data_IF_568144046745
#
_entry.id   IF_568144046745
#
_cell.length_a   1.000
_cell.length_b   1.000
_cell.length_c   1.000
_cell.angle_alpha   90.00
_cell.angle_beta   90.00
_cell.angle_gamma   90.00
#
_symmetry.space_group_name_H-M   'P 1'
#
loop_
_entity.id
_entity.type
_entity.pdbx_description
1 polymer ?
#
# COMPACT_ATOMS: atom_id res chain seq x y z
N UNK A 1 -19.60 -0.09 -9.15
CA UNK A 1 -18.24 -0.85 -8.80
C UNK A 1 -17.43 0.42 -7.75
N UNK A 2 -16.60 -1.02 -6.61
CA UNK A 2 -16.38 -0.26 -5.85
C UNK A 2 -14.83 0.69 -6.27
N UNK A 3 -14.70 2.34 -6.21
CA UNK A 3 -13.39 2.64 -6.37
C UNK A 3 -11.95 1.86 -5.57
N UNK A 4 -10.78 2.28 -5.88
CA UNK A 4 -10.02 1.15 -5.51
C UNK A 4 -9.24 1.67 -4.10
N UNK A 5 -9.94 2.88 -3.70
CA UNK A 5 -9.62 3.18 -2.59
C UNK A 5 -10.54 1.84 -1.33
N UNK A 6 -11.83 2.04 -1.97
CA UNK A 6 -12.76 0.53 -0.98
C UNK A 6 -12.20 -0.70 -1.58
N UNK A 7 -11.46 -1.10 -2.71
CA UNK A 7 -11.07 -2.33 -3.16
C UNK A 7 -9.56 -2.90 -2.32
N UNK A 8 -8.62 -1.96 -2.53
CA UNK A 8 -7.47 -1.90 -1.41
C UNK A 8 -8.20 -2.18 0.02
N UNK A 9 -9.00 -1.66 0.75
CA UNK A 9 -9.45 -1.61 2.06
C UNK A 9 -10.27 -3.07 1.86
N UNK A 10 -11.00 -3.76 1.27
CA UNK A 10 -11.49 -4.61 0.87
C UNK A 10 -10.34 -5.71 0.58
N UNK A 11 -8.93 -5.74 0.57
CA UNK A 11 -8.29 -6.76 0.04
C UNK A 11 -7.05 -6.66 1.62
N UNK A 12 -7.47 -5.73 2.14
CA UNK A 12 -6.15 -5.09 3.08
C UNK A 12 -6.70 -6.10 4.45
N UNK A 13 -7.98 -5.97 4.45
CA UNK A 13 -9.19 -6.50 5.82
C UNK A 13 -9.13 -8.21 5.25
N UNK A 14 -9.35 -8.57 4.20
CA UNK A 14 -9.52 -9.53 3.78
C UNK A 14 -7.57 -10.80 4.49
N UNK A 15 -6.67 -9.66 4.20
CA UNK A 15 -5.09 -10.23 4.54
C UNK A 15 -5.23 -10.11 6.37
N UNK A 16 -6.17 -9.26 6.95
CA UNK A 16 -5.88 -8.37 8.26
C UNK A 16 -4.50 -7.99 8.44
N UNK A 17 -4.70 -6.78 7.59
CA UNK A 17 -3.97 -5.55 7.45
C UNK A 17 -4.76 -4.42 8.18
N UNK A 18 -4.29 -3.17 9.13
CA UNK A 18 -4.66 -2.26 9.33
C UNK A 18 -4.89 -1.46 8.41
N UNK A 19 -6.34 -0.82 8.13
CA UNK A 19 -6.24 0.16 6.73
C UNK A 19 -6.48 1.46 7.22
N UNK A 20 -6.06 2.21 7.10
CA UNK A 20 -5.66 3.72 6.70
C UNK A 20 -5.85 4.76 5.69
N UNK A 21 -6.91 5.96 5.26
CA UNK A 21 -6.67 6.48 3.94
C UNK A 21 -6.68 8.02 4.15
N UNK A 22 -5.56 8.39 3.81
CA UNK A 22 -5.47 10.21 4.29
C UNK A 22 -4.29 10.71 3.81
N UNK A 23 -4.15 11.98 3.84
CA UNK A 23 -2.48 12.75 3.79
C UNK A 23 -1.69 12.23 4.43
N UNK A 24 -0.03 11.88 4.07
CA UNK A 24 0.96 11.65 4.72
C UNK A 24 0.93 12.34 6.51
N UNK A 25 0.70 13.79 6.76
CA UNK A 25 -0.05 14.32 7.80
C UNK A 25 -0.83 13.45 8.57
N UNK A 26 -1.73 13.15 8.23
CA UNK A 26 -2.99 12.33 9.12
C UNK A 26 -2.34 11.07 9.74
N UNK A 27 -1.40 10.29 8.37
CA UNK A 27 -1.03 8.75 8.76
C UNK A 27 0.53 8.94 9.56
N UNK A 28 0.91 9.89 10.07
CA UNK A 28 1.81 10.02 10.71
C UNK A 28 1.44 9.99 12.53
N UNK A 29 -0.17 10.58 12.37
CA UNK A 29 -0.91 10.61 13.69
C UNK A 29 -1.57 9.22 14.32
N UNK A 30 -0.95 8.23 13.60
CA UNK A 30 -1.24 6.54 13.58
C UNK A 30 -0.24 6.59 15.02
N UNK A 31 0.98 6.83 15.68
CA UNK A 31 1.36 6.75 16.44
C UNK A 31 1.00 6.04 17.71
N UNK A 32 -0.27 6.52 18.26
CA UNK A 32 -0.93 6.20 19.54
C UNK A 32 -1.31 5.21 19.52
N UNK A 33 -1.28 4.59 18.31
CA UNK A 33 -2.57 2.96 17.97
C UNK A 33 -1.31 1.73 18.03
N UNK A 34 -0.29 1.94 17.75
CA UNK A 34 0.52 0.78 17.00
C UNK A 34 1.32 -0.24 18.14
N UNK A 35 -0.08 -1.20 17.68
CA UNK A 35 0.22 -2.37 19.19
C UNK A 35 1.38 -3.70 17.89
N UNK A 36 2.41 -3.64 19.10
CA UNK A 36 3.46 -4.81 18.11
C UNK A 36 2.95 -5.30 17.39
N UNK A 37 3.70 -5.83 15.86
CA UNK A 37 3.26 -6.87 15.28
C UNK A 37 2.13 -6.94 14.10
N UNK A 38 1.57 -5.43 14.62
CA UNK A 38 0.66 -5.63 13.41
C UNK A 38 0.99 -5.14 12.16
N UNK A 39 0.48 -5.06 11.20
CA UNK A 39 1.09 -4.64 9.45
C UNK A 39 -0.35 -3.71 9.14
N UNK A 40 0.16 -2.26 8.55
CA UNK A 40 -0.46 -1.21 8.36
C UNK A 40 -0.29 -1.13 7.25
N UNK A 41 -1.35 -0.97 6.32
CA UNK A 41 -1.91 -0.50 4.93
C UNK A 41 -2.12 1.34 4.72
N UNK A 42 -0.93 2.24 5.21
CA UNK A 42 -1.30 3.34 5.15
C UNK A 42 -1.51 4.24 3.33
N UNK A 43 -2.55 4.33 2.85
CA UNK A 43 -3.01 4.69 1.71
C UNK A 43 -3.08 6.16 1.72
N UNK A 44 -2.17 6.49 0.76
CA UNK A 44 -2.48 8.24 0.49
C UNK A 44 -3.49 8.60 -0.67
N UNK A 45 -3.87 10.39 -0.44
CA UNK A 45 -5.10 10.34 -1.51
C UNK A 45 -4.47 9.78 -2.60
N UNK A 46 -5.80 9.30 -3.55
CA UNK A 46 -5.42 8.57 -4.94
C UNK A 46 -5.47 9.70 -6.18
N UNK A 47 -5.26 10.01 -6.84
CA UNK A 47 -5.48 10.86 -8.19
C UNK A 47 -6.25 9.89 -8.74
N UNK A 48 -7.32 10.61 -9.15
CA UNK A 48 -8.17 10.14 -10.26
C UNK A 48 -8.34 10.64 -11.91
N UNK A 49 -7.99 10.64 -12.70
CA UNK A 49 -8.07 10.57 -14.02
C UNK A 49 -9.41 9.46 -14.73
N UNK A 50 -10.23 10.50 -15.00
CA UNK A 50 -11.67 9.76 -15.85
C UNK A 50 -11.10 10.15 -17.33
N UNK A 51 -11.72 8.91 -17.99
CA UNK A 51 -11.29 9.00 -19.49
C UNK A 51 -12.54 8.55 -20.30
N UNK A 52 -12.48 9.43 -21.69
CA UNK A 52 -14.22 9.79 -21.50
C UNK A 52 -14.03 8.29 -23.19
N UNK A 53 -15.44 8.53 -23.46
CA UNK A 53 -15.64 7.95 -25.36
C UNK A 53 -15.38 8.90 -26.11
N UNK A 54 -15.17 8.51 -27.27
CA UNK A 54 -14.84 9.83 -28.18
C UNK A 54 -15.22 10.90 -28.60
N UNK A 55 -16.77 11.07 -28.16
CA UNK A 55 -17.82 11.93 -28.53
C UNK A 55 -17.13 12.99 -26.99
N UNK A 56 -16.70 12.72 -25.92
CA UNK A 56 -16.66 13.34 -24.44
C UNK A 56 -18.01 13.20 -23.81
N UNK A 57 -18.64 12.59 -24.02
CA UNK A 57 -20.27 12.76 -23.77
C UNK A 57 -20.18 11.52 -22.17
N UNK A 58 -19.27 10.68 -22.11
CA UNK A 58 -19.40 9.15 -20.97
C UNK A 58 -18.18 8.94 -20.84
N UNK A 59 -17.97 9.22 -19.34
CA UNK A 59 -16.93 8.24 -18.90
C UNK A 59 -17.16 6.56 -18.88
N UNK A 60 -15.63 6.15 -19.84
CA UNK A 60 -15.57 5.12 -19.92
C UNK A 60 -14.61 3.89 -19.48
N UNK A 61 -13.85 4.84 -18.41
CA UNK A 61 -12.99 4.13 -17.54
C UNK A 61 -11.83 5.28 -16.64
N UNK A 62 -11.39 5.16 -15.98
CA UNK A 62 -10.69 5.80 -14.84
C UNK A 62 -9.37 5.21 -14.44
N UNK A 63 -8.59 6.19 -14.38
CA UNK A 63 -7.26 5.91 -14.37
C UNK A 63 -6.38 5.96 -12.74
N UNK A 64 -6.44 5.36 -11.73
CA UNK A 64 -5.99 5.47 -10.12
C UNK A 64 -5.05 5.40 -10.05
N UNK A 65 -4.14 6.83 -9.77
CA UNK A 65 -2.40 6.85 -9.57
C UNK A 65 -2.41 6.65 -7.78
N UNK A 66 -1.60 6.44 -6.93
CA UNK A 66 -1.44 6.76 -5.56
C UNK A 66 -0.16 5.84 -5.41
N UNK A 67 0.13 5.89 -3.93
CA UNK A 67 1.05 5.71 -3.54
C UNK A 67 0.61 5.08 -1.56
N UNK A 68 1.18 4.13 -1.37
CA UNK A 68 0.68 3.67 0.02
C UNK A 68 1.81 2.67 1.27
N UNK A 69 2.17 3.15 1.98
CA UNK A 69 2.84 2.38 2.95
C UNK A 69 2.09 1.36 2.92
N UNK A 70 3.13 -0.33 3.34
CA UNK A 70 2.86 -0.87 4.10
C UNK A 70 4.05 -1.51 4.78
N UNK A 71 3.59 -0.99 6.12
CA UNK A 71 4.65 -1.21 6.96
C UNK A 71 4.02 -1.90 8.49
N UNK A 72 5.24 -2.12 9.17
CA UNK A 72 5.17 -2.79 10.63
C UNK A 72 6.26 -1.37 11.32
N UNK A 73 5.54 -1.28 12.92
CA UNK A 73 6.50 -0.75 13.88
C UNK A 73 7.71 -1.48 14.22
N UNK A 74 8.59 -0.76 13.71
CA UNK A 74 9.82 -1.10 14.15
C UNK A 74 10.67 -0.62 15.33
N UNK A 75 11.73 -1.45 15.88
CA UNK A 75 12.47 -0.86 16.99
C UNK A 75 13.34 -0.05 16.40
N UNK A 76 13.85 0.89 16.84
CA UNK A 76 14.95 1.83 16.53
C UNK A 76 16.63 1.46 16.92
N UNK A 77 16.46 0.73 17.49
CA UNK A 77 17.60 -0.30 18.05
C UNK A 77 18.39 -1.24 17.47
N UNK A 78 17.59 -1.59 16.91
CA UNK A 78 17.49 -3.25 15.54
C UNK A 78 18.47 -2.86 14.57
N UNK A 79 19.37 -3.50 14.00
CA UNK A 79 20.06 -3.72 12.77
C UNK A 79 19.31 -3.47 11.21
N UNK A 80 20.22 -2.96 10.82
CA UNK A 80 19.14 -3.02 9.43
C UNK A 80 19.58 -4.19 8.16
N UNK A 81 20.92 -5.04 8.49
CA UNK A 81 20.67 -6.25 8.45
C UNK A 81 22.25 -6.78 8.49
N UNK A 82 23.08 -7.83 7.99
CA UNK A 82 23.92 -8.54 9.06
C UNK A 82 25.10 -7.65 9.06
N UNK A 83 24.72 -6.54 9.43
CA UNK A 83 26.54 -5.61 9.97
C UNK A 83 26.71 -5.89 11.35
N UNK A 84 25.70 -5.65 11.80
CA UNK A 84 26.28 -6.26 13.70
C UNK A 84 24.84 -7.37 13.82
N UNK A 85 25.72 -8.15 14.63
CA UNK A 85 24.30 -9.14 15.43
C UNK A 85 24.01 -10.52 14.48
N UNK A 86 22.91 -10.96 14.65
CA UNK A 86 22.33 -11.85 13.71
C UNK A 86 21.30 -11.64 12.16
N UNK A 87 21.44 -11.92 11.08
CA UNK A 87 20.48 -11.27 10.19
C UNK A 87 19.20 -11.75 10.02
N UNK A 88 18.93 -12.73 11.07
CA UNK A 88 17.19 -13.46 11.11
C UNK A 88 16.77 -12.03 12.08
N UNK A 89 17.45 -11.57 12.67
CA UNK A 89 16.54 -10.36 13.92
C UNK A 89 17.34 -9.20 13.50
N UNK A 90 17.48 -8.91 11.98
CA UNK A 90 17.66 -7.44 11.31
C UNK A 90 15.99 -6.80 10.90
N UNK A 91 15.96 -5.67 10.44
CA UNK A 91 15.16 -4.93 10.35
C UNK A 91 14.48 -5.82 8.64
N UNK A 92 15.32 -5.85 7.93
CA UNK A 92 14.80 -6.33 6.47
C UNK A 92 14.53 -7.88 6.61
N UNK A 93 15.03 -8.51 7.41
CA UNK A 93 14.10 -10.10 7.56
C UNK A 93 13.02 -10.09 8.67
N UNK A 94 12.71 -9.16 9.16
CA UNK A 94 11.81 -8.66 10.71
C UNK A 94 10.81 -8.15 9.72
N UNK A 95 11.04 -7.27 9.26
CA UNK A 95 9.95 -6.16 9.26
C UNK A 95 9.56 -6.02 7.38
N UNK A 96 10.99 -6.20 6.99
CA UNK A 96 10.74 -5.78 5.22
C UNK A 96 9.87 -7.08 4.06
N UNK A 97 11.40 -7.91 4.30
CA UNK A 97 10.91 -9.13 3.53
C UNK A 97 9.69 -9.85 3.44
N UNK A 98 9.52 -10.00 4.77
CA UNK A 98 8.24 -10.91 4.74
C UNK A 98 6.54 -9.40 3.56
N UNK A 99 6.57 -9.03 3.82
CA UNK A 99 5.87 -7.94 3.51
C UNK A 99 6.08 -7.68 1.75
N UNK A 100 7.17 -8.25 1.46
CA UNK A 100 7.32 -8.17 -0.07
C UNK A 100 6.05 -9.72 -0.47
N UNK A 101 5.69 -10.29 0.02
CA UNK A 101 4.87 -11.08 -0.25
C UNK A 101 3.71 -10.92 -0.51
N UNK A 102 3.30 -10.10 0.64
CA UNK A 102 2.01 -9.16 0.94
C UNK A 102 1.99 -8.21 -0.24
N UNK A 103 2.43 -7.35 -0.49
CA UNK A 103 2.66 -6.63 -1.71
C UNK A 103 2.52 -7.58 -3.24
N UNK A 104 2.61 -8.88 -3.51
CA UNK A 104 3.08 -9.17 -4.76
C UNK A 104 1.44 -9.71 -4.70
N UNK A 105 0.81 -9.96 -3.01
CA UNK A 105 -0.38 -10.96 -3.09
C UNK A 105 -1.70 -9.94 -3.39
N UNK A 106 -1.58 -8.63 -2.90
CA UNK A 106 -2.47 -7.42 -3.23
C UNK A 106 -2.11 -7.17 -4.64
N UNK A 107 -1.25 -7.30 -5.64
CA UNK A 107 -1.10 -7.19 -6.71
C UNK A 107 -1.81 -7.88 -7.38
N UNK A 108 -1.97 -9.27 -7.17
CA UNK A 108 -2.08 -10.34 -8.18
C UNK A 108 -3.68 -10.75 -7.31
N UNK A 109 -4.47 -10.26 -6.51
CA UNK A 109 -5.77 -9.78 -5.75
C UNK A 109 -6.34 -8.87 -6.73
N UNK A 110 -5.50 -8.00 -7.43
CA UNK A 110 -6.03 -6.81 -8.95
C UNK A 110 -7.05 -7.28 -9.61
N UNK A 111 -5.92 -8.68 -10.12
CA UNK A 111 -5.77 -9.20 -11.80
C UNK A 111 -7.68 -9.91 -12.25
N UNK A 112 -8.75 -10.12 -10.91
CA UNK A 112 -9.63 -10.51 -10.50
C UNK A 112 -10.17 -9.07 -10.89
N UNK A 113 -10.26 -8.29 -11.42
CA UNK A 113 -11.02 -7.08 -11.30
C UNK A 113 -11.50 -6.53 -12.30
N UNK A 114 -11.20 -7.14 -13.23
CA UNK A 114 -10.79 -6.55 -14.77
C UNK A 114 -9.84 -5.57 -14.91
N UNK A 115 -9.36 -4.92 -14.35
CA UNK A 115 -8.02 -3.91 -14.02
C UNK A 115 -7.06 -4.18 -15.20
N UNK A 116 -6.75 -3.03 -15.68
CA UNK A 116 -5.34 -2.69 -16.41
C UNK A 116 -3.86 -2.49 -15.21
N UNK A 117 -3.44 -2.98 -14.72
CA UNK A 117 -1.99 -2.27 -14.34
C UNK A 117 -1.14 -1.59 -14.61
N UNK A 118 -0.89 -0.67 -15.35
CA UNK A 118 0.28 -0.38 -15.62
C UNK A 118 1.29 0.29 -14.83
N UNK A 119 1.26 0.22 -13.46
CA UNK A 119 2.09 0.51 -12.36
C UNK A 119 2.33 -0.21 -11.08
N UNK A 120 2.75 -0.93 -10.53
CA UNK A 120 2.75 -1.80 -9.16
C UNK A 120 4.41 -2.06 -8.84
N UNK A 121 5.30 -0.88 -8.14
CA UNK A 121 6.24 -0.76 -7.61
C UNK A 121 6.30 -0.35 -6.31
N UNK A 122 7.26 -1.09 -5.71
CA UNK A 122 7.75 -1.11 -4.29
C UNK A 122 9.42 -0.71 -4.02
N UNK A 123 9.84 0.48 -2.86
CA UNK A 123 11.04 0.30 -2.53
C UNK A 123 10.96 -0.42 -1.11
N UNK A 124 12.10 -0.41 -0.54
CA UNK A 124 12.20 -0.44 1.02
C UNK A 124 12.63 0.69 1.51
N UNK A 125 11.64 1.00 2.58
CA UNK A 125 12.08 2.06 3.57
C UNK A 125 12.25 1.61 5.13
N UNK A 126 12.62 1.97 5.61
CA UNK A 126 13.05 2.32 7.23
C UNK A 126 12.51 3.63 7.78
N UNK A 127 12.17 3.92 9.15
CA UNK A 127 12.21 5.02 10.18
C UNK A 127 11.31 5.76 9.00
N UNK A 128 10.75 5.20 8.38
CA UNK A 128 9.62 5.83 8.06
C UNK A 128 8.08 6.53 8.56
N UNK A 129 7.67 7.75 8.51
CA UNK A 129 6.74 8.50 9.26
C UNK A 129 7.00 8.75 10.56
N UNK A 130 6.44 9.77 11.32
CA UNK A 130 7.29 9.94 12.90
C UNK A 130 6.70 8.73 13.37
N UNK A 131 6.22 7.71 13.46
CA UNK A 131 6.02 6.95 14.35
C UNK A 131 7.13 5.88 14.47
N UNK A 132 8.65 5.63 13.42
CA UNK A 132 9.22 4.74 13.03
C UNK A 132 8.86 3.04 12.50
N UNK A 133 8.29 3.45 11.99
CA UNK A 133 8.07 1.72 10.85
C UNK A 133 8.92 1.64 9.83
N UNK A 134 8.88 0.54 9.88
CA UNK A 134 9.70 -0.36 8.38
C UNK A 134 8.89 -1.23 7.65
N UNK A 135 9.46 -1.21 6.34
CA UNK A 135 8.37 -1.91 5.34
C UNK A 135 8.55 -1.37 4.24
N UNK A 136 7.74 -1.21 3.32
CA UNK A 136 7.36 -0.75 2.03
C UNK A 136 6.92 0.17 1.48
N UNK A 137 7.14 1.37 1.00
CA UNK A 137 6.80 2.73 -0.14
C UNK A 137 6.13 2.00 -1.05
N UNK A 138 4.93 1.86 -1.43
CA UNK A 138 4.50 1.33 -2.65
C UNK A 138 4.03 2.30 -3.91
N UNK A 139 3.99 2.18 -4.92
CA UNK A 139 3.70 3.38 -6.22
C UNK A 139 2.52 2.35 -6.74
N UNK A 140 1.49 3.11 -7.60
CA UNK A 140 0.89 2.07 -8.33
C UNK A 140 0.01 3.16 -8.95
N UNK A 141 -0.48 2.25 -10.30
CA UNK A 141 -1.42 3.48 -11.49
C UNK A 141 -2.16 2.08 -11.87
N UNK A 142 -3.28 2.24 -12.11
CA UNK A 142 -4.52 1.31 -12.18
C UNK A 142 -5.47 1.90 -12.70
N UNK A 143 -5.84 1.23 -14.30
CA UNK A 143 -6.79 1.55 -15.10
C UNK A 143 -8.40 0.71 -14.74
N UNK A 144 -8.97 0.79 -14.77
CA UNK A 144 -10.11 0.44 -14.28
C UNK A 144 -11.55 1.38 -15.34
N UNK A 145 -12.14 0.03 -15.93
CA UNK A 145 -13.09 0.27 -16.99
C UNK A 145 -14.48 0.41 -15.79
N UNK A 146 -15.53 1.73 -16.81
CA UNK A 146 -16.68 2.46 -15.88
C UNK A 146 -17.50 1.27 -16.34
N UNK A 147 -17.89 0.36 -15.73
CA UNK A 147 -19.18 -0.36 -15.30
C UNK A 147 -20.44 0.09 -14.75
N UNK A 148 -21.12 0.49 -16.28
CA UNK A 148 -22.45 1.37 -15.61
C UNK A 148 -23.40 -0.48 -16.00
N UNK A 149 -23.93 -0.19 -14.84
CA UNK A 149 -25.12 -1.25 -14.50
C UNK A 149 -26.41 -0.56 -15.92
#
# INVERSE_FOLDING_TARGET
>A
MKDIVRILQDIAQAKSLEYHYGKKAALNLLDGSAEPGKTFLLHEFTNRKSEYNDSGTKITAATYEGKFFLVKHSDFDQQYFAEAGTEETSKYTANIEPLLQVFNDIGNSLACLSAEVTQWDNIDVTDALDANMDGLLCSYSIKMPAHYE
#
